data_IF_343663936035
#
_entry.id   IF_343663936035
#
_cell.length_a   1.000
_cell.length_b   1.000
_cell.length_c   1.000
_cell.angle_alpha   90.00
_cell.angle_beta   90.00
_cell.angle_gamma   90.00
#
_symmetry.space_group_name_H-M   'P 1'
#
loop_
_entity.id
_entity.type
_entity.pdbx_description
1 polymer ?
#
# COMPACT_ATOMS: atom_id res chain seq x y z
N UNK A 1 -23.08 -7.63 38.05
CA UNK A 1 -21.87 -7.66 37.45
C UNK A 1 -21.32 -8.35 36.20
N UNK A 2 -21.72 -7.53 35.65
CA UNK A 2 -20.87 -7.52 34.03
C UNK A 2 -19.48 -7.97 34.23
N UNK A 3 -19.17 -8.97 33.48
CA UNK A 3 -17.78 -9.17 34.18
C UNK A 3 -17.02 -8.28 33.01
N UNK A 4 -16.41 -7.18 33.30
CA UNK A 4 -15.66 -6.18 32.33
C UNK A 4 -15.05 -7.00 31.13
N UNK A 5 -15.87 -6.22 29.96
CA UNK A 5 -15.27 -6.46 28.80
C UNK A 5 -13.85 -6.54 28.66
N UNK A 6 -13.51 -5.53 29.02
CA UNK A 6 -12.26 -5.12 28.80
C UNK A 6 -10.72 -6.11 29.52
N UNK A 7 -11.45 -7.20 30.06
CA UNK A 7 -10.24 -8.15 30.69
C UNK A 7 -10.46 -9.34 29.06
N UNK A 8 -11.16 -9.72 28.09
CA UNK A 8 -11.31 -10.44 27.49
C UNK A 8 -10.53 -9.60 26.00
N UNK A 9 -10.91 -8.24 25.62
CA UNK A 9 -10.53 -7.23 25.22
C UNK A 9 -9.48 -7.31 24.92
N UNK A 10 -7.88 -7.83 23.47
CA UNK A 10 -6.82 -7.55 23.63
C UNK A 10 -6.54 -6.92 22.25
N UNK A 11 -6.86 -5.35 21.94
CA UNK A 11 -6.38 -4.85 20.67
C UNK A 11 -5.67 -5.12 19.69
N UNK A 12 -3.82 -5.64 20.54
CA UNK A 12 -2.28 -6.48 20.52
C UNK A 12 -3.07 -7.44 19.38
N UNK A 13 -3.88 -8.40 19.71
CA UNK A 13 -3.86 -9.73 18.64
C UNK A 13 -4.48 -9.48 18.01
N UNK A 14 -6.01 -8.54 17.39
CA UNK A 14 -6.67 -7.96 16.79
C UNK A 14 -5.84 -7.58 15.40
N UNK A 15 -4.87 -6.77 15.75
CA UNK A 15 -3.81 -6.07 15.29
C UNK A 15 -3.09 -7.09 14.60
N UNK A 16 -2.50 -8.11 15.31
CA UNK A 16 -1.76 -9.31 14.91
C UNK A 16 -2.63 -10.43 13.65
N UNK A 17 -4.07 -10.14 14.16
CA UNK A 17 -5.31 -11.16 12.74
C UNK A 17 -5.05 -10.05 12.13
N UNK A 18 -4.97 -8.78 11.96
CA UNK A 18 -5.18 -7.70 10.53
C UNK A 18 -3.81 -8.00 10.05
N UNK A 19 -2.19 -7.79 10.44
CA UNK A 19 -1.46 -7.94 9.76
C UNK A 19 -1.74 -9.46 8.75
N UNK A 20 -1.55 -10.71 9.89
CA UNK A 20 -2.19 -11.92 8.68
C UNK A 20 -2.88 -12.25 7.69
N UNK A 21 -3.93 -11.43 8.20
CA UNK A 21 -4.83 -11.32 7.09
C UNK A 21 -4.79 -10.49 5.83
N UNK A 22 -3.67 -9.36 5.89
CA UNK A 22 -3.33 -8.75 4.73
C UNK A 22 -1.85 -9.89 4.29
N UNK A 23 -0.91 -9.86 4.76
CA UNK A 23 -0.19 -10.69 4.06
C UNK A 23 -0.85 -11.93 3.51
N UNK A 24 -1.94 -12.48 3.93
CA UNK A 24 -2.59 -13.48 2.90
C UNK A 24 -4.04 -12.70 1.65
N UNK A 25 -3.60 -11.60 1.53
CA UNK A 25 -4.68 -10.59 0.83
C UNK A 25 -5.78 -11.24 1.07
N UNK A 26 -6.38 -11.32 2.00
CA UNK A 26 -7.72 -11.74 2.43
C UNK A 26 -8.32 -10.54 2.86
N UNK A 27 -8.85 -9.98 2.04
CA UNK A 27 -9.76 -8.38 2.20
C UNK A 27 -11.02 -8.52 2.89
N UNK A 28 -11.50 -9.58 3.11
CA UNK A 28 -12.84 -10.17 3.93
C UNK A 28 -12.60 -10.23 5.35
N UNK A 29 -11.53 -10.63 5.50
CA UNK A 29 -10.97 -11.21 6.75
C UNK A 29 -10.60 -9.66 7.11
N UNK A 30 -9.70 -9.52 6.68
CA UNK A 30 -9.20 -7.98 7.04
C UNK A 30 -10.62 -6.89 7.33
N UNK A 31 -11.40 -6.80 6.64
CA UNK A 31 -12.59 -5.89 7.65
C UNK A 31 -13.16 -6.90 8.69
N UNK A 32 -13.45 -7.94 8.53
CA UNK A 32 -13.80 -8.15 9.57
C UNK A 32 -13.00 -7.75 11.02
N UNK A 33 -12.06 -8.07 10.87
CA UNK A 33 -10.69 -7.97 11.53
C UNK A 33 -11.09 -6.07 12.21
N UNK A 34 -10.86 -5.46 11.33
CA UNK A 34 -11.08 -4.26 11.27
C UNK A 34 -11.97 -3.61 11.99
N UNK A 35 -13.44 -4.20 12.04
CA UNK A 35 -14.27 -4.06 12.57
C UNK A 35 -14.62 -4.44 13.80
N UNK A 36 -13.62 -5.80 14.04
CA UNK A 36 -13.41 -6.08 15.82
C UNK A 36 -13.06 -5.26 16.37
N UNK A 37 -11.74 -4.05 15.88
CA UNK A 37 -10.73 -3.87 16.48
C UNK A 37 -11.47 -2.14 16.20
N UNK A 38 -12.30 -1.62 15.77
CA UNK A 38 -13.15 -0.38 15.89
C UNK A 38 -14.09 -0.31 17.04
N UNK A 39 -15.29 -2.32 16.85
CA UNK A 39 -15.94 -2.34 18.27
C UNK A 39 -15.12 -2.55 19.43
N UNK A 40 -14.13 -3.08 19.65
CA UNK A 40 -13.03 -2.69 21.09
C UNK A 40 -12.75 -1.89 21.13
N UNK A 41 -12.80 -0.73 20.60
CA UNK A 41 -11.72 0.60 20.90
C UNK A 41 -13.46 1.83 21.21
N UNK A 42 -14.25 1.26 20.77
CA UNK A 42 -15.76 1.91 21.15
C UNK A 42 -15.99 1.63 22.24
N UNK A 43 -15.77 0.34 23.17
CA UNK A 43 -16.06 -0.80 24.09
C UNK A 43 -15.73 0.13 25.12
N UNK A 44 -13.98 0.55 24.70
CA UNK A 44 -13.03 1.21 25.80
C UNK A 44 -13.31 2.11 26.53
N UNK A 45 -13.72 3.28 24.76
CA UNK A 45 -14.10 4.48 24.77
C UNK A 45 -15.33 4.93 25.96
N UNK A 46 -16.75 4.02 25.59
CA UNK A 46 -17.89 4.34 26.48
C UNK A 46 -17.42 3.79 27.72
N UNK A 47 -16.77 2.70 28.33
CA UNK A 47 -16.60 2.38 30.14
C UNK A 47 -15.92 3.34 30.21
N UNK A 48 -14.64 4.08 29.54
CA UNK A 48 -13.99 4.97 30.08
C UNK A 48 -14.72 6.49 30.44
N UNK A 49 -15.94 6.74 29.23
CA UNK A 49 -16.67 7.54 29.61
C UNK A 49 -18.32 7.42 30.84
N UNK A 50 -18.52 6.47 30.75
CA UNK A 50 -19.23 6.00 32.10
C UNK A 50 -18.40 6.25 33.09
N UNK A 51 -17.11 5.48 33.50
CA UNK A 51 -16.38 6.16 34.65
C UNK A 51 -16.45 6.91 34.93
N UNK A 52 -15.83 8.21 34.16
CA UNK A 52 -15.59 9.46 34.55
C UNK A 52 -17.16 10.24 34.79
N UNK A 53 -18.41 9.83 34.10
CA UNK A 53 -19.55 10.81 34.32
C UNK A 53 -20.31 9.95 35.75
N UNK A 54 -19.40 8.79 36.51
CA UNK A 54 -19.64 8.44 38.08
C UNK A 54 -18.65 8.72 38.95
N UNK A 55 -17.57 9.53 38.13
CA UNK A 55 -16.74 9.63 39.06
C UNK A 55 -15.81 8.81 40.01
N UNK A 56 -15.71 7.58 38.68
CA UNK A 56 -15.00 6.66 39.56
C UNK A 56 -14.01 6.30 38.67
N UNK A 57 -12.96 5.58 38.89
CA UNK A 57 -10.92 5.56 38.33
C UNK A 57 -11.89 4.74 37.25
N UNK A 58 -11.63 4.53 35.82
CA UNK A 58 -11.84 3.96 34.91
C UNK A 58 -10.98 3.00 35.21
N UNK A 59 -11.07 1.78 34.64
CA UNK A 59 -10.28 0.70 34.45
C UNK A 59 -8.78 0.33 33.79
N UNK A 60 -7.70 0.44 34.26
CA UNK A 60 -6.34 0.68 33.44
C UNK A 60 -7.06 -0.96 32.49
N UNK A 61 -6.50 -0.41 31.39
CA UNK A 61 -6.25 -1.62 30.27
C UNK A 61 -5.07 -1.40 29.72
N UNK A 62 -4.70 -2.71 29.83
CA UNK A 62 -2.70 -2.49 29.76
C UNK A 62 -3.17 -2.88 27.92
N UNK A 63 -2.89 -1.56 27.08
CA UNK A 63 -2.69 -2.11 26.08
C UNK A 63 -1.12 -1.59 25.20
N UNK A 64 -0.30 -2.55 24.45
CA UNK A 64 0.82 -2.03 24.03
C UNK A 64 0.91 -0.39 23.32
N UNK A 65 -0.53 0.00 22.83
CA UNK A 65 -0.04 1.48 22.07
C UNK A 65 -1.16 2.23 22.29
N UNK A 66 -1.17 3.78 22.36
CA UNK A 66 -2.44 4.26 23.31
C UNK A 66 -3.59 3.99 22.25
N UNK A 67 -5.02 4.14 22.58
CA UNK A 67 -5.78 4.13 22.14
C UNK A 67 -6.20 4.61 20.67
N UNK A 68 -6.11 5.79 20.80
CA UNK A 68 -5.93 6.63 19.34
C UNK A 68 -5.37 5.54 17.92
N UNK A 69 -4.18 4.65 18.17
CA UNK A 69 -3.47 3.77 17.50
C UNK A 69 -4.47 2.83 16.73
N UNK A 70 -5.40 1.91 18.02
CA UNK A 70 -6.37 0.81 17.26
C UNK A 70 -7.21 1.70 16.98
N UNK A 71 -7.78 2.75 16.58
CA UNK A 71 -8.82 3.55 16.67
C UNK A 71 -8.80 4.06 14.76
N UNK A 72 -7.10 4.41 15.10
CA UNK A 72 -6.58 4.97 13.05
C UNK A 72 -6.19 3.73 12.22
N UNK A 73 -5.72 2.15 13.20
CA UNK A 73 -5.75 1.33 12.32
C UNK A 73 -6.77 0.52 11.99
N UNK A 74 -7.91 0.66 12.62
CA UNK A 74 -9.44 0.02 12.33
C UNK A 74 -9.16 0.61 11.11
N UNK A 75 -9.61 1.88 11.23
CA UNK A 75 -10.20 2.85 9.77
C UNK A 75 -9.39 2.62 8.43
N UNK A 76 -7.63 2.54 8.85
CA UNK A 76 -6.86 2.37 8.13
C UNK A 76 -6.86 1.60 7.15
N UNK A 77 -7.19 0.21 7.51
CA UNK A 77 -7.27 -1.44 7.75
C UNK A 77 -8.60 -1.46 6.64
N UNK A 78 -9.53 -0.71 7.21
CA UNK A 78 -10.65 -0.92 6.05
C UNK A 78 -10.54 -0.05 4.68
N UNK A 79 -10.23 1.04 4.77
CA UNK A 79 -9.95 1.61 3.77
C UNK A 79 -9.17 1.15 3.00
N UNK A 80 -7.74 0.35 3.16
CA UNK A 80 -7.33 -0.36 2.24
C UNK A 80 -8.03 -1.35 1.55
N UNK A 81 -8.76 -2.28 2.74
CA UNK A 81 -9.33 -3.03 2.00
C UNK A 81 -10.59 -3.16 1.10
N UNK A 82 -11.05 -1.85 1.16
CA UNK A 82 -12.40 -1.22 0.27
C UNK A 82 -11.49 -0.74 -1.24
N UNK A 83 -10.66 -0.13 -1.04
CA UNK A 83 -9.41 0.39 -2.09
C UNK A 83 -9.08 -1.06 -2.64
N UNK A 84 -8.76 -1.66 -2.37
CA UNK A 84 -8.04 -3.40 -2.96
C UNK A 84 -9.31 -4.41 -3.24
N UNK A 85 -10.70 -3.47 -2.95
CA UNK A 85 -12.35 -4.71 -3.62
C UNK A 85 -12.69 -3.41 -4.69
N UNK A 86 -11.87 -1.96 -5.20
CA UNK A 86 -12.28 -1.18 -5.85
C UNK A 86 -13.40 -0.57 -5.49
N UNK A 87 -13.68 -0.38 -4.13
CA UNK A 87 -15.24 0.38 -3.47
C UNK A 87 -14.23 1.78 -3.43
N UNK A 88 -13.95 2.56 -3.94
CA UNK A 88 -13.46 4.35 -4.22
C UNK A 88 -14.04 4.93 -3.00
N UNK A 89 -15.37 5.03 -3.04
CA UNK A 89 -16.20 6.18 -1.91
C UNK A 89 -15.77 5.62 -0.85
N UNK A 90 -16.06 4.12 -0.77
CA UNK A 90 -15.95 3.32 0.49
C UNK A 90 -14.41 3.56 1.16
N UNK A 91 -13.23 3.64 0.38
CA UNK A 91 -12.15 3.81 1.10
C UNK A 91 -11.52 5.25 0.89
N UNK A 92 -12.28 5.95 0.30
CA UNK A 92 -11.97 7.45 0.73
C UNK A 92 -12.92 7.96 1.63
N UNK A 93 -14.17 7.48 2.22
CA UNK A 93 -14.61 7.87 3.48
C UNK A 93 -13.71 7.35 5.19
N UNK A 94 -13.49 6.45 4.47
CA UNK A 94 -12.44 5.56 5.66
C UNK A 94 -11.59 6.23 6.05
N UNK A 95 -10.57 6.90 4.64
CA UNK A 95 -9.36 7.77 5.15
C UNK A 95 -9.64 8.87 5.76
N UNK A 96 -10.95 9.27 5.44
CA UNK A 96 -11.97 11.02 5.95
C UNK A 96 -11.83 10.35 7.72
N UNK A 97 -11.73 8.78 8.39
CA UNK A 97 -12.16 8.63 9.78
C UNK A 97 -11.03 9.00 10.39
N UNK A 98 -9.84 8.90 9.77
CA UNK A 98 -8.02 8.71 10.41
C UNK A 98 -7.05 9.74 10.05
N UNK A 99 -7.44 10.93 9.16
CA UNK A 99 -6.88 12.04 8.74
C UNK A 99 -6.71 12.90 9.68
N UNK A 100 -7.79 13.11 11.05
CA UNK A 100 -7.65 13.76 12.22
C UNK A 100 -8.05 12.76 12.96
N UNK A 101 -7.01 12.91 13.93
CA UNK A 101 -7.44 11.88 15.47
C UNK A 101 -7.02 12.92 16.26
N UNK A 102 -7.12 14.38 16.47
CA UNK A 102 -6.74 15.24 17.43
C UNK A 102 -8.17 14.87 18.19
N UNK A 103 -9.30 14.83 18.00
CA UNK A 103 -10.61 15.13 18.77
C UNK A 103 -10.52 13.91 19.86
N UNK A 104 -9.62 12.61 19.99
CA UNK A 104 -9.18 11.70 20.78
C UNK A 104 -8.89 12.37 22.08
N UNK A 105 -9.28 11.82 23.39
CA UNK A 105 -8.73 12.16 24.97
C UNK A 105 -7.97 11.75 25.15
N UNK A 106 -7.11 12.61 26.17
CA UNK A 106 -5.96 11.68 27.20
C UNK A 106 -4.78 11.36 25.79
N UNK A 107 -4.69 12.39 24.92
CA UNK A 107 -3.21 11.75 24.16
C UNK A 107 -1.73 12.74 25.06
N UNK A 108 -1.16 11.30 25.22
CA UNK A 108 -0.09 11.53 25.95
C UNK A 108 0.77 12.23 24.60
N UNK A 109 2.16 12.35 24.73
CA UNK A 109 3.37 12.79 23.49
C UNK A 109 3.41 11.27 23.06
N UNK A 110 3.14 10.35 22.66
CA UNK A 110 2.51 9.27 22.00
C UNK A 110 1.41 9.09 21.25
N UNK A 111 0.36 9.20 21.72
CA UNK A 111 -0.65 9.91 21.30
C UNK A 111 -0.29 10.59 20.45
N UNK A 112 0.27 11.91 20.24
CA UNK A 112 0.00 12.93 19.73
C UNK A 112 1.13 12.82 18.13
N UNK A 113 2.54 11.62 18.56
CA UNK A 113 3.24 11.10 17.71
C UNK A 113 2.20 9.92 16.58
N UNK A 114 0.79 9.12 16.98
CA UNK A 114 0.26 8.78 16.41
C UNK A 114 -0.92 9.30 15.91
N UNK A 115 -0.97 10.42 15.97
CA UNK A 115 -2.27 11.13 15.53
C UNK A 115 -1.28 12.32 13.94
N UNK A 116 -0.43 11.95 14.41
CA UNK A 116 0.49 12.82 12.93
C UNK A 116 1.03 11.79 12.13
N UNK A 117 1.05 10.12 12.76
CA UNK A 117 1.74 9.01 11.79
C UNK A 117 0.40 9.10 10.84
N UNK A 118 -0.80 8.79 11.39
CA UNK A 118 -2.35 8.43 10.54
C UNK A 118 -2.87 9.68 9.90
N UNK A 119 -2.74 11.29 9.92
CA UNK A 119 -2.46 12.13 9.11
C UNK A 119 -1.64 11.80 8.08
N UNK A 120 0.12 11.35 8.42
CA UNK A 120 0.47 11.20 7.35
C UNK A 120 -0.17 9.84 6.27
N UNK A 121 -0.24 8.85 6.73
CA UNK A 121 -0.63 8.10 6.14
C UNK A 121 -1.88 8.22 5.17
N UNK A 122 -3.02 9.10 5.82
CA UNK A 122 -4.17 9.81 4.99
C UNK A 122 -3.65 10.26 3.96
N UNK A 123 -2.66 11.31 4.04
CA UNK A 123 -2.53 12.06 2.92
C UNK A 123 -1.95 11.42 1.64
N UNK A 124 -1.16 10.15 1.89
CA UNK A 124 -0.39 9.62 0.93
C UNK A 124 -1.50 8.45 0.35
N UNK A 125 -2.25 7.95 1.07
CA UNK A 125 -3.68 6.84 0.56
C UNK A 125 -4.40 8.17 -0.19
N UNK A 126 -4.93 9.25 -0.03
CA UNK A 126 -5.67 9.53 -0.50
C UNK A 126 -5.22 10.06 -2.02
N UNK A 127 -3.87 10.37 -2.34
CA UNK A 127 -3.02 10.86 -3.23
C UNK A 127 -3.82 9.66 -4.40
N UNK A 128 -2.99 8.45 -3.36
CA UNK A 128 -2.22 7.20 -4.49
C UNK A 128 -4.29 6.48 -4.60
N UNK A 129 -5.06 6.86 -3.92
CA UNK A 129 -6.63 6.63 -4.25
C UNK A 129 -6.98 7.13 -4.90
N UNK A 130 -7.03 8.62 -5.37
CA UNK A 130 -7.78 9.44 -6.20
C UNK A 130 -6.80 9.00 -8.07
N UNK A 131 -5.91 8.83 -7.60
CA UNK A 131 -4.80 8.79 -8.87
C UNK A 131 -5.18 7.20 -9.52
N UNK A 132 -5.53 5.91 -8.74
CA UNK A 132 -6.06 4.52 -9.32
C UNK A 132 -7.39 4.62 -10.06
N UNK A 133 -8.26 6.05 -8.99
CA UNK A 133 -9.39 6.22 -9.49
C UNK A 133 -9.60 7.22 -10.94
N UNK A 134 -8.76 7.81 -11.14
CA UNK A 134 -8.53 8.38 -12.25
C UNK A 134 -8.43 10.07 -12.50
N UNK A 135 -8.26 10.54 -11.31
CA UNK A 135 -8.09 12.40 -10.67
C UNK A 135 -6.47 12.78 -11.48
N UNK A 136 -6.79 12.51 -12.93
CA UNK A 136 -5.33 12.77 -13.47
C UNK A 136 -4.99 14.48 -12.94
N UNK A 137 -6.09 15.19 -12.27
CA UNK A 137 -5.89 16.82 -11.60
C UNK A 137 -4.61 16.55 -10.79
N UNK A 138 -4.58 15.81 -9.67
CA UNK A 138 -3.52 15.73 -9.07
C UNK A 138 -2.35 14.71 -9.07
N UNK A 139 -2.54 14.89 -10.19
CA UNK A 139 -0.47 14.19 -10.43
C UNK A 139 0.47 14.88 -10.46
N UNK A 140 0.00 16.32 -10.46
CA UNK A 140 0.93 17.11 -10.51
C UNK A 140 1.53 17.00 -9.18
N UNK A 141 0.76 17.64 -8.17
CA UNK A 141 0.91 17.60 -6.78
C UNK A 141 1.31 16.31 -6.03
N UNK A 142 0.94 15.05 -6.50
CA UNK A 142 1.43 13.85 -6.19
C UNK A 142 2.75 13.87 -6.61
N UNK A 143 2.78 14.07 -7.70
CA UNK A 143 4.51 13.92 -8.09
C UNK A 143 5.53 14.89 -7.15
N UNK A 144 4.87 16.17 -6.97
CA UNK A 144 5.90 17.36 -5.60
C UNK A 144 5.84 16.86 -4.63
N UNK A 145 4.66 15.88 -4.43
CA UNK A 145 4.53 15.37 -3.00
C UNK A 145 5.84 14.36 -2.39
N UNK A 146 5.83 13.06 -3.85
CA UNK A 146 6.39 12.08 -3.95
C UNK A 146 8.31 12.70 -3.66
N UNK A 147 8.45 13.61 -4.52
CA UNK A 147 10.12 14.47 -4.36
C UNK A 147 10.16 14.92 -3.09
N UNK A 148 9.00 15.24 -2.14
CA UNK A 148 9.86 16.16 -0.92
C UNK A 148 9.61 14.88 0.27
N UNK A 149 8.79 13.90 -0.23
CA UNK A 149 9.14 12.52 0.41
C UNK A 149 9.86 11.15 -0.29
N UNK A 150 10.69 11.07 -0.28
CA UNK A 150 11.90 10.03 -1.46
C UNK A 150 11.24 8.26 -0.90
N UNK A 151 10.76 8.05 0.63
CA UNK A 151 10.65 7.28 1.28
C UNK A 151 9.39 6.76 0.47
N UNK A 152 8.45 7.55 -0.20
CA UNK A 152 7.35 7.18 -1.03
C UNK A 152 7.60 7.06 -2.37
N UNK A 153 8.46 7.19 -2.94
CA UNK A 153 8.81 7.56 -4.01
C UNK A 153 8.45 6.21 -5.00
N UNK A 154 9.13 4.87 -5.06
CA UNK A 154 8.38 3.78 -5.55
C UNK A 154 7.01 3.09 -5.73
N UNK A 155 6.57 3.13 -4.08
CA UNK A 155 4.73 3.29 -4.08
C UNK A 155 4.37 3.76 -4.99
N UNK A 156 4.70 5.01 -4.58
CA UNK A 156 3.60 6.03 -5.59
C UNK A 156 4.09 6.20 -7.17
N UNK A 157 5.35 5.79 -7.39
CA UNK A 157 5.48 5.32 -9.16
C UNK A 157 4.91 4.49 -9.34
N UNK A 158 4.82 3.52 -8.74
CA UNK A 158 3.74 2.16 -8.70
C UNK A 158 2.70 2.62 -9.08
N UNK A 159 1.81 3.35 -8.25
CA UNK A 159 0.44 3.97 -8.59
C UNK A 159 0.38 4.63 -9.76
N UNK A 160 1.11 5.36 -10.05
CA UNK A 160 1.55 6.11 -10.95
C UNK A 160 1.43 5.82 -12.72
N UNK A 161 2.23 4.82 -12.67
CA UNK A 161 2.09 4.04 -13.55
C UNK A 161 0.95 2.85 -13.84
N UNK A 162 0.81 2.43 -12.98
CA UNK A 162 -0.53 1.66 -12.80
C UNK A 162 -1.40 2.02 -13.10
N UNK A 163 -1.87 3.53 -12.77
CA UNK A 163 -3.23 4.29 -13.08
C UNK A 163 -3.05 4.88 -14.63
N UNK A 164 -1.48 5.25 -14.74
CA UNK A 164 -1.06 5.64 -16.48
C UNK A 164 -1.80 4.39 -17.48
N UNK A 165 -1.18 3.67 -17.16
CA UNK A 165 -1.98 2.01 -18.05
C UNK A 165 -3.48 2.27 -18.08
N UNK A 166 -3.92 2.19 -17.11
CA UNK A 166 -5.26 1.66 -16.78
C UNK A 166 -6.13 2.86 -17.61
N UNK A 167 -5.68 4.53 -17.03
CA UNK A 167 -6.47 5.42 -17.90
C UNK A 167 -6.23 6.11 -19.46
N UNK A 168 -4.84 5.39 -19.78
CA UNK A 168 -4.44 5.48 -21.03
C UNK A 168 -4.07 7.34 -20.66
N UNK A 169 -2.68 7.35 -19.81
CA UNK A 169 -2.07 8.69 -19.32
C UNK A 169 -0.95 8.89 -19.94
N UNK A 170 -0.44 9.79 -20.74
CA UNK A 170 1.46 10.17 -21.13
C UNK A 170 2.09 10.30 -19.24
N UNK A 171 2.56 9.97 -19.31
CA UNK A 171 3.72 10.02 -17.97
C UNK A 171 5.19 10.74 -18.26
N UNK A 172 5.78 10.35 -19.67
CA UNK A 172 7.31 10.29 -19.99
C UNK A 172 7.83 11.38 -19.16
N UNK A 173 7.12 12.62 -18.76
CA UNK A 173 8.10 13.57 -18.12
C UNK A 173 7.89 13.09 -16.56
N UNK A 174 6.98 12.47 -15.94
CA UNK A 174 6.73 11.96 -14.61
C UNK A 174 8.03 11.31 -13.93
N UNK A 175 8.42 9.85 -15.73
CA UNK A 175 8.82 8.94 -15.19
C UNK A 175 10.62 9.67 -15.15
N UNK A 176 10.74 10.44 -16.36
CA UNK A 176 11.84 11.06 -16.24
C UNK A 176 12.48 11.86 -14.86
N UNK A 177 11.76 12.40 -14.31
CA UNK A 177 12.04 13.26 -13.28
C UNK A 177 12.35 12.38 -12.13
N UNK A 178 12.08 10.79 -11.43
CA UNK A 178 11.84 10.09 -10.78
C UNK A 178 13.46 9.13 -11.49
N UNK A 179 14.09 8.97 -12.83
CA UNK A 179 14.99 8.33 -13.21
C UNK A 179 16.05 8.01 -12.72
N UNK A 180 16.57 9.13 -12.02
CA UNK A 180 17.91 9.24 -10.88
C UNK A 180 17.77 7.92 -9.62
N UNK A 181 16.21 8.76 -9.21
CA UNK A 181 15.64 8.07 -8.00
C UNK A 181 15.71 6.19 -8.02
N UNK A 182 15.30 5.92 -9.38
CA UNK A 182 15.15 4.38 -9.39
C UNK A 182 16.84 3.85 -10.37
N UNK A 183 17.56 4.37 -11.15
CA UNK A 183 18.51 4.09 -11.61
C UNK A 183 20.09 3.92 -10.61
N UNK A 184 19.28 5.37 -9.54
CA UNK A 184 20.28 5.80 -8.84
C UNK A 184 21.08 4.18 -8.07
N UNK A 185 22.45 4.14 -8.39
CA UNK A 185 23.04 3.42 -7.35
C UNK A 185 22.57 1.72 -7.91
N UNK A 186 23.63 0.98 -8.49
CA UNK A 186 23.53 -0.94 -8.29
C UNK A 186 22.90 -1.74 -6.80
N UNK A 187 22.74 -0.60 -6.48
CA UNK A 187 21.29 -1.26 -4.69
C UNK A 187 20.79 -1.83 -5.82
N UNK A 188 21.14 -3.25 -5.32
CA UNK A 188 20.53 -4.72 -4.46
C UNK A 188 18.98 -3.87 -3.74
N UNK A 189 18.32 -3.44 -4.38
CA UNK A 189 17.00 -2.97 -4.05
C UNK A 189 16.78 -3.98 -2.89
N UNK A 190 17.01 -3.55 -1.57
CA UNK A 190 17.01 -4.22 -0.19
C UNK A 190 15.85 -5.00 -0.59
N UNK A 191 15.94 -6.40 0.24
CA UNK A 191 14.92 -7.77 0.13
C UNK A 191 13.71 -7.08 0.22
N UNK A 192 13.25 -6.07 1.04
CA UNK A 192 11.79 -5.32 1.27
C UNK A 192 10.98 -4.76 0.28
N UNK A 193 12.03 -4.14 -0.83
CA UNK A 193 10.75 -3.85 -2.03
C UNK A 193 10.95 -4.19 -3.05
N UNK A 194 11.20 -5.69 -3.11
CA UNK A 194 12.02 -6.34 -4.21
C UNK A 194 9.86 -6.50 -4.88
N UNK A 195 9.05 -6.59 -4.46
CA UNK A 195 7.37 -6.85 -4.51
C UNK A 195 7.43 -5.59 -5.51
N UNK A 196 7.14 -4.13 -4.38
CA UNK A 196 6.59 -3.28 -5.07
C UNK A 196 7.28 -2.83 -6.16
N UNK A 197 8.95 -2.88 -6.45
CA UNK A 197 9.85 -2.78 -7.70
C UNK A 197 9.02 -4.32 -8.64
N UNK A 198 9.02 -4.75 -8.81
CA UNK A 198 8.41 -6.02 -9.62
C UNK A 198 7.32 -5.57 -10.10
N UNK A 199 6.45 -5.39 -9.60
CA UNK A 199 4.59 -3.93 -9.68
C UNK A 199 5.42 -2.89 -10.67
N UNK A 200 6.00 -2.30 -10.04
CA UNK A 200 6.38 -1.02 -10.73
C UNK A 200 7.37 -1.35 -12.45
N UNK A 201 8.02 -2.35 -12.34
CA UNK A 201 8.48 -2.55 -13.53
C UNK A 201 7.57 -3.27 -14.54
N UNK A 202 6.39 -4.68 -14.03
CA UNK A 202 5.98 -4.89 -14.84
C UNK A 202 4.62 -3.79 -15.38
N UNK A 203 3.81 -2.86 -14.59
CA UNK A 203 3.50 -2.07 -14.99
C UNK A 203 4.33 -0.98 -16.03
N UNK A 204 5.32 -0.51 -15.49
CA UNK A 204 6.38 -0.09 -16.81
C UNK A 204 6.35 -0.65 -18.17
N UNK A 205 6.68 -1.64 -18.05
CA UNK A 205 6.36 -2.40 -19.56
C UNK A 205 5.59 -2.26 -20.14
N UNK A 206 4.17 -2.61 -19.54
CA UNK A 206 2.78 -2.44 -20.15
C UNK A 206 2.60 -1.43 -20.54
N UNK A 207 2.88 0.28 -20.25
CA UNK A 207 3.31 1.34 -20.69
C UNK A 207 3.73 1.82 -21.57
N UNK A 208 5.07 1.02 -21.27
CA UNK A 208 5.77 0.97 -22.93
C UNK A 208 5.59 0.75 -24.18
N UNK A 209 4.81 -1.07 -23.90
CA UNK A 209 4.50 -1.99 -24.86
C UNK A 209 3.09 -0.57 -25.33
N UNK A 210 2.25 0.20 -24.45
CA UNK A 210 1.08 1.00 -24.85
C UNK A 210 1.38 2.19 -25.95
N UNK A 211 2.77 2.67 -25.66
CA UNK A 211 3.45 3.76 -25.97
C UNK A 211 4.47 3.50 -27.74
N UNK A 212 4.06 2.30 -27.94
CA UNK A 212 4.93 1.61 -28.85
C UNK A 212 6.42 1.44 -28.91
N UNK A 213 6.36 1.40 -27.91
CA UNK A 213 7.91 0.97 -27.14
C UNK A 213 8.50 -0.07 -26.87
N UNK A 214 8.30 -1.17 -27.79
CA UNK A 214 8.43 -2.53 -27.69
C UNK A 214 9.84 -3.24 -26.99
N UNK A 215 10.82 -2.35 -27.15
CA UNK A 215 12.34 -2.77 -26.68
C UNK A 215 12.73 -1.91 -25.61
N UNK A 216 11.96 -1.23 -24.91
CA UNK A 216 12.05 -0.41 -23.74
C UNK A 216 11.18 -1.31 -23.03
N UNK A 217 9.79 -2.17 -23.48
CA UNK A 217 9.04 -2.64 -22.77
C UNK A 217 9.68 -3.44 -22.56
N UNK A 218 10.22 -4.75 -23.28
CA UNK A 218 10.82 -5.65 -23.41
C UNK A 218 12.50 -5.91 -21.84
N UNK A 219 12.81 -4.76 -21.90
CA UNK A 219 14.01 -4.44 -20.69
C UNK A 219 13.73 -4.29 -19.70
N UNK A 220 12.34 -3.59 -19.40
CA UNK A 220 11.61 -3.78 -18.08
C UNK A 220 10.98 -5.16 -18.14
N UNK A 221 10.63 -5.97 -18.53
CA UNK A 221 10.10 -7.13 -18.48
C UNK A 221 11.15 -8.16 -18.09
N UNK A 222 12.62 -7.69 -18.58
CA UNK A 222 13.88 -8.36 -17.91
C UNK A 222 13.99 -8.55 -16.93
N UNK A 223 13.57 -7.07 -16.33
CA UNK A 223 13.93 -6.43 -14.86
C UNK A 223 12.61 -7.52 -13.41
N UNK A 224 11.32 -7.54 -14.32
CA UNK A 224 10.57 -8.25 -13.39
C UNK A 224 10.85 -9.72 -12.98
N UNK A 225 10.65 -9.94 -13.97
CA UNK A 225 11.44 -11.52 -14.53
C UNK A 225 12.48 -11.65 -13.01
N UNK A 226 13.72 -10.89 -13.00
CA UNK A 226 14.41 -11.32 -12.13
C UNK A 226 14.06 -10.62 -10.73
N UNK A 227 13.63 -10.07 -10.26
CA UNK A 227 12.49 -9.82 -9.38
C UNK A 227 11.85 -10.76 -8.80
N UNK A 228 11.12 -11.76 -9.92
CA UNK A 228 10.34 -12.48 -9.36
C UNK A 228 10.92 -13.87 -8.95
N UNK A 229 11.75 -14.02 -9.84
CA UNK A 229 13.00 -14.90 -9.10
C UNK A 229 13.34 -15.48 -8.04
N UNK A 230 14.13 -13.86 -7.79
CA UNK A 230 14.73 -13.78 -6.32
C UNK A 230 13.12 -13.64 -5.24
N UNK A 231 11.81 -13.66 -5.57
CA UNK A 231 11.02 -13.52 -4.79
C UNK A 231 10.41 -14.93 -4.58
N UNK A 232 10.88 -16.02 -5.87
CA UNK A 232 10.24 -17.05 -5.44
C UNK A 232 8.38 -17.20 -5.77
N UNK A 233 8.23 -16.55 -6.55
CA UNK A 233 6.55 -15.87 -6.91
C UNK A 233 6.16 -16.18 -8.85
N UNK A 234 6.09 -17.75 -8.82
CA UNK A 234 5.75 -18.56 -9.52
C UNK A 234 4.80 -17.71 -11.00
N UNK A 235 3.85 -16.87 -10.20
CA UNK A 235 2.86 -15.82 -10.97
C UNK A 235 3.41 -14.41 -11.37
N UNK A 236 4.08 -14.02 -10.96
CA UNK A 236 5.50 -13.04 -11.81
C UNK A 236 5.46 -13.23 -12.69
N UNK A 237 6.33 -14.16 -12.94
CA UNK A 237 7.06 -15.53 -14.11
C UNK A 237 5.92 -15.41 -15.36
N UNK A 238 4.76 -16.21 -14.63
CA UNK A 238 4.17 -16.36 -15.98
C UNK A 238 3.70 -14.70 -16.95
N UNK A 239 2.83 -14.15 -16.04
CA UNK A 239 2.76 -12.67 -16.36
C UNK A 239 3.89 -12.04 -17.76
N UNK A 240 5.00 -11.91 -17.20
CA UNK A 240 6.09 -11.50 -17.62
C UNK A 240 6.43 -12.26 -18.82
N UNK A 241 6.58 -13.76 -18.89
CA UNK A 241 6.34 -14.48 -19.95
C UNK A 241 5.56 -14.25 -21.00
N UNK A 242 3.94 -14.49 -20.57
CA UNK A 242 3.02 -14.19 -21.73
C UNK A 242 3.16 -12.36 -22.22
N UNK A 243 3.72 -11.29 -21.55
CA UNK A 243 4.06 -10.12 -22.12
C UNK A 243 4.80 -10.29 -23.31
N UNK A 244 6.34 -10.89 -22.75
CA UNK A 244 7.23 -11.04 -23.54
C UNK A 244 6.82 -11.34 -24.93
N UNK A 245 6.43 -13.04 -25.08
CA UNK A 245 5.47 -13.45 -25.73
C UNK A 245 4.63 -12.62 -27.15
N UNK A 246 3.74 -11.85 -25.99
CA UNK A 246 3.16 -10.66 -27.25
C UNK A 246 4.28 -9.63 -28.04
N UNK A 247 5.41 -9.37 -27.50
CA UNK A 247 6.23 -8.16 -27.96
C UNK A 247 7.36 -9.13 -28.64
N UNK A 248 7.44 -10.55 -28.87
CA UNK A 248 8.28 -11.25 -29.35
C UNK A 248 8.73 -11.11 -31.21
N UNK A 249 7.95 -10.44 -31.80
CA UNK A 249 8.20 -10.30 -33.41
C UNK A 249 8.76 -8.99 -33.18
N UNK A 250 8.70 -8.11 -32.08
CA UNK A 250 9.13 -6.72 -31.98
C UNK A 250 10.28 -6.76 -31.60
N UNK A 251 10.53 -7.40 -30.55
CA UNK A 251 12.12 -7.60 -29.67
C UNK A 251 12.96 -8.14 -30.44
N UNK A 252 14.50 -7.05 -30.33
CA UNK A 252 15.45 -7.50 -30.90
C UNK A 252 15.96 -9.28 -31.18
N UNK A 253 16.78 -9.33 -31.91
CA UNK A 253 17.68 -10.72 -31.46
C UNK A 253 18.51 -10.86 -30.39
N UNK A 254 19.01 -10.18 -30.25
CA UNK A 254 19.56 -10.38 -29.13
C UNK A 254 18.73 -10.15 -27.68
N UNK A 255 18.17 -9.57 -27.56
CA UNK A 255 16.80 -9.33 -26.34
C UNK A 255 16.06 -10.91 -26.64
N UNK A 256 15.88 -11.37 -27.51
CA UNK A 256 15.38 -12.58 -27.51
C UNK A 256 16.42 -13.93 -27.13
N UNK A 257 17.76 -13.76 -27.67
CA UNK A 257 18.95 -14.39 -27.12
C UNK A 257 18.93 -14.40 -25.54
N UNK A 258 18.78 -13.25 -24.99
CA UNK A 258 18.85 -13.00 -23.28
C UNK A 258 17.84 -13.85 -22.88
N UNK A 259 16.58 -13.58 -23.38
CA UNK A 259 15.44 -14.84 -23.03
C UNK A 259 15.25 -15.81 -22.89
N UNK A 260 15.96 -16.50 -23.91
CA UNK A 260 16.39 -18.04 -23.80
C UNK A 260 17.20 -18.61 -22.87
N UNK A 261 18.37 -17.75 -22.58
CA UNK A 261 19.03 -17.52 -21.97
C UNK A 261 18.36 -17.76 -20.45
N UNK A 262 18.01 -16.75 -19.81
CA UNK A 262 17.11 -16.59 -18.64
C UNK A 262 16.16 -18.09 -18.77
N UNK A 263 15.38 -17.93 -19.38
CA UNK A 263 14.81 -19.71 -19.64
C UNK A 263 15.53 -20.51 -19.29
N UNK A 264 17.04 -20.86 -19.54
CA UNK A 264 17.25 -22.11 -19.45
C UNK A 264 17.90 -22.49 -18.28
N UNK A 265 18.34 -21.07 -17.41
CA UNK A 265 18.80 -20.42 -16.16
C UNK A 265 17.58 -21.32 -14.93
N UNK A 266 16.27 -21.30 -15.19
CA UNK A 266 15.52 -21.44 -14.52
C UNK A 266 14.69 -23.04 -14.28
N UNK A 267 15.64 -24.26 -15.34
CA UNK A 267 15.51 -25.34 -14.69
C UNK A 267 16.11 -26.04 -13.74
#
# INVERSE_FOLDING_TARGET
>A
MRKSILKSLKPDIIVEMLDMAVAFENWNKVMERADMLYQCVQSIHEERQECRSKGVPAPHIHTERPLVYYYGCSHFMRGMAHRKMGQVDQARACIDQYADLGWMEDLDEVGIQVVQEFKYKAQVNRYALEIEAGQVELLEEFVDFLLEHPEEGLAGLKVITEAAVRHRWQIDRVLHVFEDQIQGDGREIDSSNNDDMYHYCYQRALYEQWMGRAQEAVEFIFQAIRLGDKLGVDRYFIRCTVLLESLREEATAEQIGRYRVMLEGMK
#
